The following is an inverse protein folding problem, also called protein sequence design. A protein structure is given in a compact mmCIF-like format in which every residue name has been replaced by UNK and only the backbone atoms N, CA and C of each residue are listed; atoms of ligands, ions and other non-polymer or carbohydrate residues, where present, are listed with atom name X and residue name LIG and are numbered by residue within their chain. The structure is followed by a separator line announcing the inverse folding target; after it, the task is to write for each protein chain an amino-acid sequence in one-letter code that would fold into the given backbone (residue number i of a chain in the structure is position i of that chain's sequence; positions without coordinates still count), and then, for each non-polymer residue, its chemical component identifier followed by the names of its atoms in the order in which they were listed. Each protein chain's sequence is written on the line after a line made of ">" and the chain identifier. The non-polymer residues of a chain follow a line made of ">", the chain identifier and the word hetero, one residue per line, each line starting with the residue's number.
data_IF_486196096206
#
_entry.id   IF_486196096206
#
_cell.length_a   1.000
_cell.length_b   1.000
_cell.length_c   1.000
_cell.angle_alpha   90.00
_cell.angle_beta   90.00
_cell.angle_gamma   90.00
#
_symmetry.space_group_name_H-M   'P 1'
#
loop_
_entity.id
_entity.type
_entity.pdbx_description
1 polymer ?
#
# COMPACT_ATOMS: atom_id res chain seq x y z
N UNK A 1 1.75 31.39 -12.40
CA UNK A 1 2.74 31.23 -11.32
C UNK A 1 3.16 29.88 -11.39
N UNK A 2 3.62 29.21 -11.99
CA UNK A 2 4.24 27.76 -11.75
C UNK A 2 5.34 27.65 -10.44
N UNK A 3 4.59 26.76 -10.01
CA UNK A 3 5.09 25.79 -8.59
C UNK A 3 5.72 24.47 -9.24
N UNK A 4 7.29 24.35 -9.83
CA UNK A 4 7.09 23.47 -9.89
C UNK A 4 8.25 22.63 -8.73
N UNK A 5 8.00 22.59 -7.79
CA UNK A 5 8.36 21.72 -6.47
C UNK A 5 8.60 20.42 -6.69
N UNK A 6 10.44 19.94 -6.67
CA UNK A 6 10.92 18.89 -7.27
C UNK A 6 10.56 18.07 -5.43
N UNK A 7 10.05 16.77 -5.72
CA UNK A 7 9.48 15.88 -4.73
C UNK A 7 10.75 14.94 -4.15
N UNK A 8 11.68 15.57 -3.57
CA UNK A 8 12.70 14.93 -2.87
C UNK A 8 12.29 13.63 -2.30
N UNK A 9 12.17 12.70 -2.14
CA UNK A 9 11.64 11.79 -0.53
C UNK A 9 12.68 11.46 -0.34
N UNK A 10 13.48 12.05 0.54
CA UNK A 10 14.13 11.58 1.85
C UNK A 10 13.17 10.31 2.72
N UNK A 11 13.78 9.40 2.43
CA UNK A 11 13.44 8.23 3.16
C UNK A 11 14.32 8.32 4.83
N UNK A 12 13.34 8.55 5.45
CA UNK A 12 13.78 8.59 6.93
C UNK A 12 13.78 7.07 7.84
N UNK A 13 14.81 6.14 7.40
CA UNK A 13 14.80 5.39 8.50
C UNK A 13 15.25 5.83 9.95
N UNK A 14 13.94 5.09 10.68
CA UNK A 14 13.91 5.51 12.05
C UNK A 14 15.22 4.16 12.38
N UNK A 15 16.52 4.43 12.84
CA UNK A 15 17.55 4.19 13.45
C UNK A 15 18.02 4.74 14.51
N UNK A 16 18.51 3.79 15.41
CA UNK A 16 19.19 4.60 16.47
C UNK A 16 20.92 5.08 15.78
N UNK A 17 21.14 6.11 16.31
CA UNK A 17 22.68 6.31 16.41
C UNK A 17 23.63 5.40 16.43
N UNK A 18 23.52 4.28 17.03
CA UNK A 18 24.75 3.46 17.45
C UNK A 18 25.30 2.50 16.28
N UNK A 19 26.43 2.49 16.66
CA UNK A 19 27.42 2.29 15.45
C UNK A 19 27.19 0.22 15.19
N UNK A 20 26.59 -0.01 16.00
CA UNK A 20 26.39 -1.46 16.16
C UNK A 20 24.48 -1.74 15.10
N UNK A 21 23.73 -0.15 14.75
CA UNK A 21 22.71 -0.15 14.23
C UNK A 21 22.94 -0.18 12.83
N UNK A 22 24.11 0.38 12.22
CA UNK A 22 25.11 -0.32 11.30
C UNK A 22 24.76 -1.35 10.10
N UNK A 23 23.91 -1.34 9.67
CA UNK A 23 23.57 -3.02 8.36
C UNK A 23 25.01 -3.29 7.69
N UNK A 24 25.73 -4.35 8.72
CA UNK A 24 26.55 -5.29 7.89
C UNK A 24 26.22 -6.28 7.85
N UNK A 25 26.67 -6.69 6.70
CA UNK A 25 25.98 -8.55 6.43
C UNK A 25 24.84 -8.75 5.80
N UNK A 26 24.22 -9.25 4.57
CA UNK A 26 23.30 -9.58 4.41
C UNK A 26 23.24 -10.91 5.25
N UNK A 27 22.76 -10.71 6.04
CA UNK A 27 22.36 -12.26 7.03
C UNK A 27 21.04 -13.49 6.29
N UNK A 28 20.87 -13.86 5.82
CA UNK A 28 19.78 -14.40 5.51
C UNK A 28 18.88 -15.05 6.26
N UNK A 29 18.36 -14.00 7.06
CA UNK A 29 17.02 -13.98 8.20
C UNK A 29 15.77 -13.84 6.73
N UNK A 30 15.22 -15.05 8.02
CA UNK A 30 13.58 -14.84 7.65
C UNK A 30 12.88 -13.59 8.47
N UNK A 31 12.35 -12.91 7.44
CA UNK A 31 11.49 -11.34 7.75
C UNK A 31 10.35 -11.80 7.94
N UNK A 32 10.00 -11.29 9.28
CA UNK A 32 8.61 -10.90 9.31
C UNK A 32 7.93 -9.84 8.96
N UNK A 33 6.41 -9.59 8.52
CA UNK A 33 5.69 -8.86 8.15
C UNK A 33 4.56 -8.62 9.35
N UNK A 34 4.80 -7.20 10.04
CA UNK A 34 3.53 -7.52 11.52
C UNK A 34 2.47 -6.34 11.02
N UNK A 35 1.15 -6.56 11.05
CA UNK A 35 0.32 -6.13 10.52
C UNK A 35 -0.51 -5.53 11.71
N UNK A 36 -0.81 -4.64 12.34
CA UNK A 36 -1.72 -4.56 14.29
C UNK A 36 -2.46 -3.30 13.99
N UNK A 37 -4.16 -3.19 14.37
CA UNK A 37 -4.39 -1.92 14.63
C UNK A 37 -4.48 -1.69 15.88
N UNK A 38 -4.52 -0.03 16.48
CA UNK A 38 -4.68 0.82 17.46
C UNK A 38 -5.17 1.23 17.52
N UNK A 39 -6.20 1.48 19.55
CA UNK A 39 -6.80 2.33 19.28
C UNK A 39 -6.13 3.36 20.43
N UNK A 40 -6.55 4.26 21.15
CA UNK A 40 -6.74 4.96 22.60
C UNK A 40 -5.83 3.82 23.56
N UNK A 41 -6.36 3.40 23.76
CA UNK A 41 -6.34 2.12 24.46
C UNK A 41 -5.37 0.94 24.16
N UNK A 42 -4.70 0.86 23.18
CA UNK A 42 -3.44 0.02 22.96
C UNK A 42 -3.47 -0.46 21.82
N UNK A 43 -3.64 -1.41 21.50
CA UNK A 43 -3.72 -2.97 20.60
C UNK A 43 -5.16 -3.48 20.55
N UNK A 44 -5.84 -3.58 19.34
CA UNK A 44 -7.23 -4.57 19.05
C UNK A 44 -7.03 -5.48 19.31
N UNK A 45 -7.32 -6.69 20.48
CA UNK A 45 -7.73 -8.01 20.24
C UNK A 45 -7.77 -8.71 19.17
N UNK A 46 -7.53 -9.58 18.43
CA UNK A 46 -7.46 -10.07 17.23
C UNK A 46 -7.25 -9.91 16.35
N UNK A 47 -6.60 -8.33 15.64
CA UNK A 47 -6.71 -7.61 14.58
C UNK A 47 -5.21 -7.82 14.60
N UNK A 48 -4.00 -8.99 14.72
CA UNK A 48 -2.92 -8.53 14.60
C UNK A 48 -2.94 -10.20 13.45
N UNK A 49 -1.52 -9.80 12.82
CA UNK A 49 -1.37 -10.49 11.36
C UNK A 49 -0.25 -10.68 11.50
N UNK A 50 1.18 -11.60 10.91
CA UNK A 50 2.04 -12.27 11.27
C UNK A 50 1.93 -12.77 10.16
N UNK A 51 2.96 -12.67 9.05
CA UNK A 51 3.48 -13.26 7.62
C UNK A 51 4.95 -13.28 7.78
N UNK A 52 5.47 -14.72 7.40
CA UNK A 52 6.84 -14.60 7.58
C UNK A 52 6.70 -14.67 5.74
N UNK A 53 8.06 -13.76 5.15
CA UNK A 53 8.93 -13.81 3.88
C UNK A 53 8.86 -15.27 3.95
N UNK A 54 8.87 -15.57 2.52
CA UNK A 54 8.95 -17.18 2.09
C UNK A 54 10.82 -17.03 1.08
N UNK A 55 10.82 -15.91 0.80
CA UNK A 55 11.77 -15.17 -0.14
C UNK A 55 12.79 -14.42 0.30
N UNK A 56 14.21 -15.04 0.29
CA UNK A 56 15.53 -13.67 0.48
C UNK A 56 15.67 -12.50 -0.29
N UNK A 57 14.68 -12.69 -1.59
CA UNK A 57 14.43 -11.25 -2.71
C UNK A 57 14.18 -10.03 -1.55
N UNK A 58 14.64 -9.15 -1.83
CA UNK A 58 14.27 -7.67 -1.04
C UNK A 58 12.87 -6.91 -1.30
N UNK A 59 12.03 -7.76 -1.99
CA UNK A 59 10.87 -6.98 -2.66
C UNK A 59 9.91 -7.51 -1.21
N UNK A 60 9.99 -6.65 -0.68
CA UNK A 60 8.40 -6.74 0.03
C UNK A 60 7.41 -6.91 -0.06
N UNK A 61 6.73 -6.70 -1.42
CA UNK A 61 5.89 -6.12 -2.14
C UNK A 61 5.23 -7.09 -2.24
N UNK A 62 5.42 -8.31 -2.53
CA UNK A 62 4.91 -9.83 -2.88
C UNK A 62 4.21 -10.43 -1.41
N UNK A 63 4.84 -10.07 -0.28
CA UNK A 63 3.94 -10.90 0.82
C UNK A 63 2.95 -10.17 1.50
N UNK A 64 2.98 -8.61 1.25
CA UNK A 64 2.00 -7.73 2.02
C UNK A 64 1.29 -7.21 0.52
N UNK A 65 -0.04 -7.91 -0.15
CA UNK A 65 -0.78 -7.17 -0.83
C UNK A 65 -2.08 -6.84 -0.76
N UNK A 66 -2.79 -6.22 -1.73
CA UNK A 66 -3.79 -5.51 -1.40
C UNK A 66 -4.83 -6.53 -0.93
N UNK A 67 -4.79 -7.96 -1.69
CA UNK A 67 -5.81 -8.73 -1.18
C UNK A 67 -5.74 -9.54 0.60
N UNK A 68 -4.66 -9.55 1.05
CA UNK A 68 -3.80 -9.79 2.32
C UNK A 68 -4.60 -9.04 3.12
N UNK A 69 -4.18 -7.11 2.65
CA UNK A 69 -4.47 -6.24 3.81
C UNK A 69 -6.57 -6.34 3.13
N UNK A 70 -6.86 -6.15 2.31
CA UNK A 70 -8.62 -6.41 2.01
C UNK A 70 -9.19 -7.29 2.99
N UNK A 71 -8.69 -8.64 3.22
CA UNK A 71 -8.70 -10.41 3.71
C UNK A 71 -8.65 -9.53 5.50
N UNK A 72 -7.38 -9.07 6.01
CA UNK A 72 -7.48 -8.33 7.02
C UNK A 72 -8.51 -7.81 7.51
N UNK A 73 -7.98 -6.95 6.96
CA UNK A 73 -9.21 -5.36 7.23
C UNK A 73 -10.62 -6.13 7.32
N UNK A 74 -11.27 -6.76 6.59
CA UNK A 74 -12.99 -7.15 7.07
C UNK A 74 -12.95 -8.51 8.08
N UNK A 75 -12.03 -9.31 7.74
CA UNK A 75 -12.72 -10.44 9.01
C UNK A 75 -11.77 -10.48 10.27
N UNK A 76 -10.54 -9.47 10.52
CA UNK A 76 -9.90 -9.10 11.52
C UNK A 76 -10.17 -7.86 12.37
N UNK A 77 -9.71 -6.48 11.50
CA UNK A 77 -9.68 -5.50 11.56
C UNK A 77 -11.37 -5.27 12.58
N UNK A 78 -12.23 -5.04 10.91
CA UNK A 78 -13.86 -4.74 11.47
C UNK A 78 -14.68 -5.84 12.36
N UNK A 79 -14.10 -7.06 12.65
CA UNK A 79 -15.31 -7.73 13.42
C UNK A 79 -14.58 -8.17 15.05
N UNK A 80 -13.34 -6.86 15.31
CA UNK A 80 -13.01 -6.75 16.55
C UNK A 80 -12.51 -5.34 17.33
N UNK A 81 -13.31 -4.23 16.07
CA UNK A 81 -13.59 -3.03 16.26
C UNK A 81 -14.73 -2.45 16.68
N UNK A 82 -14.44 -1.72 17.66
CA UNK A 82 -16.09 -1.40 18.55
C UNK A 82 -16.99 -0.03 17.67
N UNK A 83 -17.94 -0.16 17.17
CA UNK A 83 -18.82 0.79 16.71
C UNK A 83 -19.21 1.85 17.23
N UNK A 84 -19.03 3.37 17.46
CA UNK A 84 -18.60 3.66 16.31
C UNK A 84 -17.26 4.10 16.17
N UNK A 85 -16.38 3.70 15.27
CA UNK A 85 -14.71 3.80 15.11
C UNK A 85 -14.91 4.97 14.24
N UNK A 86 -13.47 5.61 13.94
CA UNK A 86 -12.62 6.32 12.68
C UNK A 86 -11.44 5.72 12.58
N UNK A 87 -11.41 4.98 10.74
CA UNK A 87 -9.91 4.32 10.87
C UNK A 87 -9.20 5.17 10.29
N UNK A 88 -7.57 5.33 10.56
CA UNK A 88 -6.92 6.41 9.76
C UNK A 88 -5.99 5.57 9.37
N UNK A 89 -5.67 5.46 8.18
CA UNK A 89 -4.62 4.86 7.12
C UNK A 89 -3.27 5.82 6.45
N UNK A 90 -2.41 5.03 6.40
CA UNK A 90 -1.36 5.70 5.67
C UNK A 90 -1.98 6.01 4.25
N UNK A 91 -1.02 6.91 3.42
CA UNK A 91 -1.34 6.72 1.88
C UNK A 91 -0.23 5.83 1.09
N UNK A 92 -0.23 3.94 1.13
CA UNK A 92 0.15 3.04 0.57
C UNK A 92 -1.00 2.77 -0.56
N UNK A 93 0.01 2.23 -1.55
CA UNK A 93 -0.65 1.35 -2.84
C UNK A 93 -1.72 0.22 -1.95
N UNK A 94 -1.50 -0.53 -1.28
CA UNK A 94 -2.26 -1.76 -0.93
C UNK A 94 -3.48 -1.54 -0.10
N UNK A 95 -3.69 -0.26 0.62
CA UNK A 95 -4.80 0.22 1.42
C UNK A 95 -6.02 0.70 0.78
N UNK A 96 -5.74 1.09 -0.43
CA UNK A 96 -6.41 2.14 -1.58
C UNK A 96 -6.76 0.89 -3.29
N UNK A 97 -7.58 0.46 -3.63
CA UNK A 97 -8.43 0.17 -4.83
C UNK A 97 -8.68 0.93 -5.59
N UNK A 98 -8.32 1.21 -6.79
CA UNK A 98 -8.40 2.43 -7.94
C UNK A 98 -9.94 1.04 -8.53
N UNK A 99 -10.82 1.40 -8.33
CA UNK A 99 -12.02 0.91 -9.01
C UNK A 99 -12.17 1.28 -10.44
N UNK A 100 -11.88 2.14 -10.80
CA UNK A 100 -12.09 3.00 -11.74
C UNK A 100 -10.76 3.71 -12.55
N UNK A 101 -9.56 3.01 -12.56
CA UNK A 101 -8.44 3.48 -12.91
C UNK A 101 -8.36 4.07 -14.68
N UNK A 102 -8.03 5.68 -14.34
CA UNK A 102 -7.64 6.28 -16.00
C UNK A 102 -6.71 5.09 -16.48
N UNK A 103 -6.93 4.81 -17.78
CA UNK A 103 -5.50 4.21 -18.35
C UNK A 103 -4.50 5.18 -18.71
N UNK A 104 -3.67 4.26 -19.00
CA UNK A 104 -2.39 5.26 -19.52
C UNK A 104 -1.84 4.91 -20.52
N UNK A 105 -0.35 5.68 -21.23
CA UNK A 105 -0.27 5.77 -22.72
C UNK A 105 0.49 4.10 -22.61
N UNK A 106 0.33 3.31 -21.81
CA UNK A 106 0.94 1.72 -22.14
C UNK A 106 0.02 1.05 -21.80
N UNK A 107 -1.18 1.41 -22.11
CA UNK A 107 -2.99 0.20 -22.03
C UNK A 107 -2.81 0.61 -24.08
N UNK A 108 -3.71 -0.24 -24.27
CA UNK A 108 -4.09 -0.19 -25.79
C UNK A 108 -5.27 0.60 -26.09
N UNK A 109 -5.18 1.12 -27.30
CA UNK A 109 -6.03 2.39 -27.55
C UNK A 109 -7.31 1.66 -27.41
N UNK A 110 -7.68 0.46 -27.81
CA UNK A 110 -9.21 0.11 -27.48
C UNK A 110 -9.48 0.20 -26.14
N UNK A 111 -8.47 0.08 -24.97
CA UNK A 111 -8.84 0.25 -23.65
C UNK A 111 -9.59 1.18 -22.93
N UNK A 112 -8.26 2.47 -23.66
CA UNK A 112 -8.42 3.92 -23.78
C UNK A 112 -9.77 4.37 -24.31
N UNK A 113 -10.40 3.80 -25.05
CA UNK A 113 -11.27 4.25 -25.79
C UNK A 113 -12.67 3.53 -24.99
N UNK A 114 -12.65 2.45 -24.68
CA UNK A 114 -13.46 1.90 -23.71
C UNK A 114 -13.44 2.56 -22.44
N UNK A 115 -12.22 2.80 -22.07
CA UNK A 115 -12.37 3.39 -20.60
C UNK A 115 -13.03 5.02 -20.84
N UNK A 116 -13.28 5.51 -21.87
CA UNK A 116 -13.72 6.98 -22.30
C UNK A 116 -14.67 7.04 -22.48
N UNK A 117 -15.43 6.28 -23.23
CA UNK A 117 -17.11 5.64 -23.14
C UNK A 117 -17.13 5.23 -22.12
N UNK A 118 -17.02 4.42 -21.19
CA UNK A 118 -17.66 4.48 -20.06
C UNK A 118 -17.64 4.82 -18.75
N UNK A 119 -16.97 6.34 -18.95
CA UNK A 119 -17.09 7.08 -18.26
C UNK A 119 -17.85 8.65 -18.69
N UNK A 120 -18.55 8.41 -20.10
CA UNK A 120 -19.10 9.57 -20.81
C UNK A 120 -17.95 10.30 -21.13
N UNK A 121 -16.98 10.06 -21.67
CA UNK A 121 -15.85 11.76 -21.85
C UNK A 121 -16.10 11.20 -23.20
N UNK A 122 -16.09 12.66 -24.10
CA UNK A 122 -16.04 13.03 -25.49
C UNK A 122 -14.31 12.67 -26.15
N UNK A 123 -13.84 12.09 -26.68
CA UNK A 123 -12.74 11.96 -27.58
C UNK A 123 -12.97 11.58 -29.05
N UNK A 124 -12.11 12.58 -29.87
CA UNK A 124 -11.86 12.30 -31.20
C UNK A 124 -11.02 11.19 -31.69
N UNK A 125 -10.93 10.57 -32.98
CA UNK A 125 -10.16 9.50 -33.33
C UNK A 125 -8.70 9.59 -33.15
N UNK A 126 -8.25 11.08 -33.55
CA UNK A 126 -6.82 11.66 -33.86
C UNK A 126 -6.74 12.02 -32.53
N UNK A 127 -6.87 11.65 -31.15
CA UNK A 127 -6.67 12.41 -29.54
C UNK A 127 -5.78 11.19 -29.37
N UNK A 128 -5.97 9.85 -30.00
CA UNK A 128 -5.67 8.48 -28.88
C UNK A 128 -4.57 7.96 -30.40
#
# INVERSE_FOLDING_TARGET
>A
MDFQGLLSIIGRSCQDDNIKSVNKTKVCGTRFIVLHAGNRHGFIPGAELVSSSKTLDSDYHGEMNQENFKHWFEHQLLLNLEKPSTIILDNVSYHKTILNKAPTTANKKVEIQGWLISNNIAYEESDL
#
